data_IF_536832814969
#
_entry.id   IF_536832814969
#
_cell.length_a   1.000
_cell.length_b   1.000
_cell.length_c   1.000
_cell.angle_alpha   90.00
_cell.angle_beta   90.00
_cell.angle_gamma   90.00
#
_symmetry.space_group_name_H-M   'P 1'
#
loop_
_entity.id
_entity.type
_entity.pdbx_description
1 polymer ?
#
# COMPACT_ATOMS: atom_id res chain seq x y z
N UNK A 1 14.02 -31.54 -45.84
CA UNK A 1 13.87 -30.03 -45.35
C UNK A 1 14.31 -30.63 -43.57
N UNK A 2 15.35 -29.90 -43.21
CA UNK A 2 15.38 -29.91 -41.82
C UNK A 2 14.54 -29.09 -40.79
N UNK A 3 14.29 -29.36 -40.12
CA UNK A 3 13.28 -28.10 -38.57
C UNK A 3 14.39 -27.20 -38.65
N UNK A 4 14.21 -26.06 -38.61
CA UNK A 4 15.19 -25.68 -37.99
C UNK A 4 14.68 -25.37 -36.34
N UNK A 5 15.92 -25.53 -35.81
CA UNK A 5 16.30 -25.56 -34.03
C UNK A 5 15.82 -24.58 -33.22
N UNK A 6 14.64 -24.97 -32.18
CA UNK A 6 14.27 -24.11 -30.91
C UNK A 6 15.12 -23.53 -29.76
N UNK A 7 16.30 -22.58 -30.83
CA UNK A 7 17.10 -21.94 -30.11
C UNK A 7 16.51 -20.52 -29.31
N UNK A 8 16.05 -20.31 -28.73
CA UNK A 8 15.54 -19.23 -28.11
C UNK A 8 14.43 -19.17 -26.58
N UNK A 9 15.75 -20.02 -26.02
CA UNK A 9 14.97 -20.04 -24.53
C UNK A 9 15.67 -19.45 -23.35
N UNK A 10 16.99 -19.93 -23.83
CA UNK A 10 18.11 -18.87 -22.79
C UNK A 10 17.99 -17.88 -22.41
N UNK A 11 17.93 -16.78 -23.45
CA UNK A 11 18.24 -15.45 -23.26
C UNK A 11 16.63 -14.64 -22.63
N UNK A 12 15.56 -15.79 -22.21
CA UNK A 12 14.48 -14.91 -21.20
C UNK A 12 14.55 -15.00 -19.88
N UNK A 13 15.24 -14.21 -19.38
CA UNK A 13 15.64 -13.78 -17.78
C UNK A 13 13.82 -13.83 -17.05
N UNK A 14 13.32 -14.72 -17.13
CA UNK A 14 12.07 -14.86 -16.12
C UNK A 14 12.77 -14.71 -14.77
N UNK A 15 12.63 -13.62 -13.92
CA UNK A 15 12.89 -13.32 -12.84
C UNK A 15 11.24 -14.29 -11.69
N UNK A 16 11.54 -15.80 -11.54
CA UNK A 16 10.68 -16.41 -10.84
C UNK A 16 10.93 -16.01 -9.49
N UNK A 17 9.51 -15.05 -9.14
CA UNK A 17 8.79 -14.92 -7.96
C UNK A 17 9.53 -14.75 -6.69
N UNK A 18 10.65 -14.20 -6.56
CA UNK A 18 11.30 -13.96 -5.09
C UNK A 18 10.71 -12.44 -4.47
N UNK A 19 10.03 -11.98 -4.84
CA UNK A 19 9.20 -10.67 -4.87
C UNK A 19 8.12 -10.90 -4.14
N UNK A 20 7.53 -12.00 -3.77
CA UNK A 20 6.37 -11.78 -3.16
C UNK A 20 6.71 -12.56 -1.93
N UNK A 21 7.57 -13.12 -1.52
CA UNK A 21 8.16 -14.14 -0.43
C UNK A 21 8.68 -13.11 0.51
N UNK A 22 8.94 -11.84 0.32
CA UNK A 22 9.58 -10.85 1.89
C UNK A 22 8.68 -9.62 1.89
N UNK A 23 7.37 -9.55 0.92
CA UNK A 23 6.15 -8.85 1.29
C UNK A 23 6.06 -8.18 2.81
N UNK A 24 5.21 -9.79 3.51
CA UNK A 24 5.33 -9.55 4.56
C UNK A 24 6.56 -9.24 5.62
N UNK A 25 7.72 -8.97 5.44
CA UNK A 25 9.03 -8.84 5.75
C UNK A 25 9.15 -7.57 6.20
N UNK A 26 8.32 -6.58 5.26
CA UNK A 26 7.97 -4.71 5.00
C UNK A 26 7.15 -4.34 6.03
N UNK A 27 6.95 -4.87 7.36
CA UNK A 27 6.36 -3.87 8.21
C UNK A 27 7.56 -3.32 8.86
N UNK A 28 7.54 -1.80 8.80
CA UNK A 28 8.97 -0.97 8.96
C UNK A 28 8.92 -0.92 11.01
N UNK A 29 8.18 -1.34 11.11
CA UNK A 29 8.49 -1.43 12.67
C UNK A 29 9.39 -2.69 13.27
N UNK A 30 10.06 -2.28 14.23
CA UNK A 30 10.56 -3.52 14.40
C UNK A 30 10.12 -4.18 15.72
N UNK A 31 9.95 -5.49 15.85
CA UNK A 31 9.04 -6.41 16.93
C UNK A 31 9.33 -5.34 18.35
N UNK A 32 8.48 -5.22 19.00
CA UNK A 32 8.82 -4.78 20.26
C UNK A 32 8.56 -5.90 21.28
N UNK A 33 9.33 -5.89 22.55
CA UNK A 33 9.16 -6.95 23.86
C UNK A 33 7.70 -7.08 24.18
N UNK A 34 6.63 -6.02 24.03
CA UNK A 34 5.43 -5.85 24.21
C UNK A 34 4.76 -6.88 23.65
N UNK A 35 4.68 -6.39 22.13
CA UNK A 35 4.09 -7.37 20.84
C UNK A 35 3.88 -8.79 21.05
N UNK A 36 4.90 -9.36 22.17
CA UNK A 36 4.59 -10.75 22.29
C UNK A 36 4.41 -11.21 23.62
N UNK A 37 3.80 -10.12 24.25
CA UNK A 37 3.26 -10.53 25.70
C UNK A 37 2.00 -11.23 25.32
N UNK A 38 1.19 -12.15 26.35
CA UNK A 38 -0.30 -12.77 25.88
C UNK A 38 -1.07 -11.55 26.95
N UNK A 39 -0.97 -11.20 27.84
CA UNK A 39 -1.28 -9.67 28.80
C UNK A 39 -1.12 -8.52 28.07
N UNK A 40 -0.59 -7.95 27.17
CA UNK A 40 -0.47 -6.96 26.42
C UNK A 40 -2.04 -6.55 25.80
N UNK A 41 -2.76 -5.61 25.72
CA UNK A 41 -3.23 -4.71 25.13
C UNK A 41 -3.24 -5.33 23.42
N UNK A 42 -4.86 -5.70 23.23
CA UNK A 42 -4.78 -6.04 21.71
C UNK A 42 -4.41 -5.26 20.88
N UNK A 43 -4.48 -3.62 20.64
CA UNK A 43 -4.04 -2.67 19.90
C UNK A 43 -3.15 -1.72 21.24
N UNK A 44 -1.85 -1.13 20.14
CA UNK A 44 -1.24 -0.04 21.28
C UNK A 44 -1.91 1.33 20.99
N UNK A 45 -1.95 1.68 21.85
CA UNK A 45 -2.11 3.30 22.21
C UNK A 45 -1.43 4.15 21.34
N UNK A 46 -2.15 5.29 20.87
CA UNK A 46 -1.27 6.30 19.87
C UNK A 46 -0.90 7.42 21.11
N UNK A 47 0.35 7.54 20.04
CA UNK A 47 0.98 8.84 21.37
C UNK A 47 0.60 10.12 21.68
N UNK A 48 -0.58 10.48 19.99
CA UNK A 48 -1.25 11.54 20.19
C UNK A 48 -2.97 11.08 20.11
N UNK A 49 -3.40 10.76 21.16
CA UNK A 49 -4.61 9.99 21.37
C UNK A 49 -6.16 11.58 20.72
N UNK A 50 -6.87 11.20 19.79
CA UNK A 50 -7.86 12.38 19.11
C UNK A 50 -8.55 12.65 20.24
N UNK A 51 -9.96 13.40 20.37
CA UNK A 51 -10.78 14.12 20.86
C UNK A 51 -11.72 13.25 21.39
N UNK A 52 -12.07 13.31 22.04
CA UNK A 52 -13.73 12.62 22.24
C UNK A 52 -14.92 12.94 20.98
N UNK A 53 -15.07 11.66 20.58
CA UNK A 53 -15.29 12.01 19.48
C UNK A 53 -15.14 12.25 17.92
N UNK A 54 -13.84 12.67 18.12
CA UNK A 54 -13.33 12.81 17.09
C UNK A 54 -13.20 12.04 15.92
N UNK A 55 -12.99 11.47 14.44
CA UNK A 55 -12.46 10.81 14.00
C UNK A 55 -11.04 11.03 13.21
N UNK A 56 -10.42 10.05 12.95
CA UNK A 56 -9.10 10.07 12.04
C UNK A 56 -9.49 10.75 10.87
N UNK A 57 -8.82 11.71 10.23
CA UNK A 57 -8.72 12.02 8.99
C UNK A 57 -7.43 11.34 7.77
N UNK A 58 -7.98 9.99 7.85
CA UNK A 58 -7.37 9.41 7.01
C UNK A 58 -6.18 10.20 5.40
N UNK A 59 -6.82 11.54 5.61
CA UNK A 59 -6.27 12.34 4.17
C UNK A 59 -4.85 13.28 4.47
N UNK A 60 -5.32 13.25 5.56
CA UNK A 60 -4.28 14.71 6.42
C UNK A 60 -3.23 14.04 6.03
N UNK A 61 -2.54 13.48 5.34
CA UNK A 61 -0.93 13.64 5.19
C UNK A 61 -0.79 13.80 3.66
N UNK A 62 -1.59 13.11 2.93
CA UNK A 62 -2.07 13.24 1.89
C UNK A 62 -1.70 14.87 1.14
N UNK A 63 -2.90 15.79 1.83
CA UNK A 63 -3.06 17.37 2.14
C UNK A 63 -2.47 18.00 2.12
N UNK A 64 -1.13 17.62 2.94
CA UNK A 64 0.05 18.24 3.29
C UNK A 64 0.91 18.57 2.22
N UNK A 65 0.68 17.09 1.36
CA UNK A 65 1.53 16.99 0.06
C UNK A 65 0.49 17.70 -1.28
N UNK A 66 -0.54 17.80 -1.54
CA UNK A 66 -1.40 17.78 -2.25
C UNK A 66 -1.85 19.64 -2.33
N UNK A 67 -1.45 19.86 -3.97
CA UNK A 67 -2.43 21.41 -3.92
C UNK A 67 -3.40 21.29 -2.81
N UNK A 68 -4.63 20.71 -2.78
CA UNK A 68 -6.11 20.65 -2.35
C UNK A 68 -6.22 19.68 -2.05
N UNK A 69 -7.54 19.55 -1.09
CA UNK A 69 -8.31 18.12 -0.33
C UNK A 69 -8.56 17.39 -1.96
N UNK A 70 -9.29 17.62 -2.66
CA UNK A 70 -10.02 17.36 -4.09
C UNK A 70 -8.21 16.38 -4.55
N UNK A 71 -7.02 17.07 -5.03
CA UNK A 71 -6.26 15.97 -5.33
C UNK A 71 -5.77 15.08 -4.26
N UNK A 72 -6.03 15.17 -3.18
CA UNK A 72 -5.39 14.38 -2.07
C UNK A 72 -6.27 12.95 -2.47
N UNK A 73 -7.78 13.13 -2.70
CA UNK A 73 -9.01 12.26 -2.79
C UNK A 73 -8.92 11.67 -4.49
N UNK A 74 -7.81 12.23 -5.23
CA UNK A 74 -7.88 11.73 -6.66
C UNK A 74 -6.32 11.19 -6.84
N UNK A 75 -5.28 11.25 -5.88
CA UNK A 75 -3.85 10.48 -5.54
C UNK A 75 -4.46 9.24 -5.38
N UNK A 76 -5.36 9.24 -3.75
CA UNK A 76 -5.25 7.85 -3.22
C UNK A 76 -6.68 7.30 -4.19
N UNK A 77 -7.30 7.60 -4.34
CA UNK A 77 -8.30 6.84 -5.13
C UNK A 77 -7.43 6.00 -6.55
N UNK A 78 -6.77 6.75 -7.31
CA UNK A 78 -5.71 6.42 -8.14
C UNK A 78 -4.64 5.08 -7.68
N UNK A 79 -4.19 5.14 -6.26
CA UNK A 79 -3.24 4.33 -6.38
C UNK A 79 -4.06 2.97 -5.40
N UNK A 80 -5.66 3.23 -5.02
CA UNK A 80 -6.43 1.95 -5.11
C UNK A 80 -6.89 1.56 -6.14
N UNK A 81 -7.08 1.95 -7.09
CA UNK A 81 -7.43 1.38 -8.48
C UNK A 81 -6.37 0.45 -9.10
N UNK A 82 -6.99 -0.75 -9.76
CA UNK A 82 -6.81 -1.62 -10.72
C UNK A 82 -6.41 -1.21 -12.10
N UNK A 83 -5.57 -2.07 -12.71
CA UNK A 83 -5.10 -1.51 -14.07
C UNK A 83 -6.23 -2.02 -15.24
N UNK A 84 -6.67 -1.02 -15.75
CA UNK A 84 -7.95 -0.94 -16.76
C UNK A 84 -9.07 -1.16 -16.08
N UNK A 85 -9.31 -0.79 -14.87
CA UNK A 85 -10.82 0.25 -14.52
C UNK A 85 -10.83 1.25 -15.07
N UNK A 86 -12.02 1.92 -15.16
CA UNK A 86 -12.64 3.31 -15.49
C UNK A 86 -11.73 4.28 -14.55
N UNK A 87 -11.57 5.60 -14.77
CA UNK A 87 -11.06 6.62 -14.33
C UNK A 87 -11.51 7.04 -13.25
N UNK A 88 -11.13 6.98 -12.03
CA UNK A 88 -11.51 7.74 -10.76
C UNK A 88 -12.42 8.80 -11.07
N UNK A 89 -13.55 9.04 -9.99
CA UNK A 89 -14.21 9.98 -10.05
C UNK A 89 -14.67 10.43 -8.59
N UNK A 90 -13.74 11.61 -8.01
CA UNK A 90 -14.21 12.27 -6.66
C UNK A 90 -15.47 13.13 -6.20
N UNK A 91 -15.98 12.95 -5.87
CA UNK A 91 -17.13 14.31 -5.38
C UNK A 91 -16.65 15.10 -4.63
N UNK A 92 -16.96 16.20 -5.48
CA UNK A 92 -16.99 17.68 -4.74
C UNK A 92 -17.70 18.05 -4.05
N UNK A 93 -17.44 17.79 -2.50
CA UNK A 93 -18.67 18.29 -1.64
C UNK A 93 -17.72 19.47 -0.98
N UNK A 94 -19.03 20.20 -1.15
CA UNK A 94 -18.48 22.18 -0.99
C UNK A 94 -19.54 22.00 0.52
#
# INVERSE_FOLDING_TARGET
>A
MTRPDTQKGDDRHFTHGTAASTADMASEGAIRPEDKSFDAPHAREAEEPLREGEKHDQLAAKVETAENRQEALLDEGLEESFPGSDPVSVKRIT
#
